data_IF_520291334970
#
_entry.id   IF_520291334970
#
_cell.length_a   1.000
_cell.length_b   1.000
_cell.length_c   1.000
_cell.angle_alpha   90.00
_cell.angle_beta   90.00
_cell.angle_gamma   90.00
#
_symmetry.space_group_name_H-M   'P 1'
#
loop_
_entity.id
_entity.type
_entity.pdbx_description
1 polymer ?
#
# COMPACT_ATOMS: atom_id res chain seq x y z
N UNK A 1 0.65 -8.87 24.62
CA UNK A 1 1.46 -7.68 24.40
C UNK A 1 1.20 -6.47 23.51
N UNK A 2 1.10 -5.64 24.07
CA UNK A 2 0.56 -4.18 23.81
C UNK A 2 1.51 -3.94 22.54
N UNK A 3 1.27 -4.05 21.27
CA UNK A 3 1.79 -3.84 20.24
C UNK A 3 1.81 -1.82 19.98
N UNK A 4 3.16 -1.35 19.40
CA UNK A 4 3.02 0.13 19.14
C UNK A 4 3.38 0.45 17.67
N UNK A 5 3.29 1.92 17.43
CA UNK A 5 3.79 2.67 16.34
C UNK A 5 5.34 1.98 16.05
N UNK A 6 6.08 2.37 17.81
CA UNK A 6 7.55 1.88 17.56
C UNK A 6 8.15 0.55 16.93
N UNK A 7 7.07 -0.48 17.72
CA UNK A 7 7.45 -1.75 16.94
C UNK A 7 7.58 -1.83 15.80
N UNK A 8 5.61 -1.43 14.83
CA UNK A 8 5.90 -1.73 13.76
C UNK A 8 6.71 -0.68 12.74
N UNK A 9 7.66 0.26 13.36
CA UNK A 9 8.48 1.09 12.66
C UNK A 9 10.25 0.22 12.62
N UNK A 10 10.11 -0.58 13.23
CA UNK A 10 11.97 -1.08 13.50
C UNK A 10 11.12 -2.51 13.04
N UNK A 11 10.03 -3.23 12.96
CA UNK A 11 9.37 -4.03 11.87
C UNK A 11 10.04 -3.45 9.73
N UNK A 12 9.06 -1.88 10.10
CA UNK A 12 9.05 -1.21 8.77
C UNK A 12 11.18 -1.13 8.45
N UNK A 13 11.68 -0.78 9.33
CA UNK A 13 13.20 -1.00 9.10
C UNK A 13 13.97 -2.23 8.30
N UNK A 14 13.68 -3.48 9.12
CA UNK A 14 13.80 -4.49 8.52
C UNK A 14 13.53 -4.97 7.28
N UNK A 15 12.24 -4.54 7.24
CA UNK A 15 11.15 -4.72 5.24
C UNK A 15 11.71 -3.81 4.89
N UNK A 16 12.94 -2.90 4.77
CA UNK A 16 14.03 -1.96 3.85
C UNK A 16 14.94 -2.90 3.06
N UNK A 17 15.32 -3.32 3.95
CA UNK A 17 16.57 -3.76 3.59
C UNK A 17 16.31 -5.28 3.02
N UNK A 18 17.26 -5.60 2.01
CA UNK A 18 16.77 -6.67 1.23
C UNK A 18 17.00 -7.92 2.02
N UNK A 19 18.42 -8.26 2.79
CA UNK A 19 18.82 -9.01 3.35
C UNK A 19 18.11 -9.36 4.74
N UNK A 20 17.23 -8.56 5.47
CA UNK A 20 16.60 -8.96 6.55
C UNK A 20 14.90 -8.67 6.42
N UNK A 21 15.07 -8.25 5.31
CA UNK A 21 13.31 -8.23 4.49
C UNK A 21 12.34 -8.93 4.89
N UNK A 22 12.27 -10.39 4.74
CA UNK A 22 11.36 -11.66 4.90
C UNK A 22 11.61 -11.83 6.63
N UNK A 23 12.38 -11.97 6.88
CA UNK A 23 12.74 -11.68 8.72
C UNK A 23 11.49 -10.96 8.67
N UNK A 24 11.71 -9.34 8.47
CA UNK A 24 10.74 -8.90 9.03
C UNK A 24 9.62 -8.35 8.87
N UNK A 25 9.04 -9.52 7.81
CA UNK A 25 7.74 -9.71 7.43
C UNK A 25 7.21 -10.65 7.88
N UNK A 26 7.94 -11.92 8.61
CA UNK A 26 8.16 -12.84 9.08
C UNK A 26 7.66 -12.43 10.26
N UNK A 27 8.06 -11.65 11.46
CA UNK A 27 7.94 -10.62 12.52
C UNK A 27 6.13 -10.09 12.37
N UNK A 28 6.41 -9.31 11.28
CA UNK A 28 4.93 -8.80 10.89
C UNK A 28 3.65 -9.71 10.64
N UNK A 29 3.68 -11.04 10.61
CA UNK A 29 2.58 -11.50 10.28
C UNK A 29 2.41 -12.53 11.80
N UNK A 30 3.42 -12.45 12.29
CA UNK A 30 3.16 -12.87 14.34
C UNK A 30 2.30 -12.41 14.68
N UNK A 31 1.82 -10.75 13.99
CA UNK A 31 1.15 -9.70 14.46
C UNK A 31 -0.80 -9.59 14.42
N UNK A 32 -1.27 -10.27 14.84
CA UNK A 32 -3.09 -10.76 14.98
C UNK A 32 -3.09 -8.93 14.83
N UNK A 33 -3.80 -8.43 13.26
CA UNK A 33 -4.63 -7.30 13.15
C UNK A 33 -5.38 -7.01 13.55
N UNK A 34 -6.36 -7.98 13.97
CA UNK A 34 -7.86 -7.79 14.55
C UNK A 34 -7.95 -7.28 16.35
N UNK A 35 -6.15 -7.41 17.13
CA UNK A 35 -5.99 -6.99 18.02
C UNK A 35 -5.49 -5.34 18.01
N UNK A 36 -4.81 -5.04 16.75
CA UNK A 36 -4.52 -3.71 17.01
C UNK A 36 -5.91 -2.43 16.90
N UNK A 37 -5.49 -1.46 17.59
CA UNK A 37 -6.27 -0.53 16.96
C UNK A 37 -5.89 -0.20 15.73
N UNK A 38 -7.25 0.88 15.05
CA UNK A 38 -7.46 1.06 13.50
C UNK A 38 -6.32 1.85 12.90
N UNK A 39 -5.59 3.19 13.28
CA UNK A 39 -4.18 3.47 12.84
C UNK A 39 -3.38 2.50 13.13
N UNK A 40 -2.72 1.21 13.62
CA UNK A 40 -1.65 0.00 13.81
C UNK A 40 -2.26 -0.36 12.88
N UNK A 41 -3.62 -1.26 12.91
CA UNK A 41 -3.91 -2.45 12.02
C UNK A 41 -3.58 -1.83 10.25
N UNK A 42 -4.02 -0.34 10.00
CA UNK A 42 -4.09 0.12 8.59
C UNK A 42 -2.54 0.03 8.48
N UNK A 43 -1.80 0.16 9.57
CA UNK A 43 -0.02 0.13 9.22
C UNK A 43 0.58 -0.36 9.15
N UNK A 44 -0.11 -1.54 9.60
CA UNK A 44 0.43 -3.43 9.53
C UNK A 44 -0.11 -3.12 8.14
N UNK A 45 -1.45 -3.14 7.54
CA UNK A 45 -1.48 -3.55 5.90
C UNK A 45 -0.77 -2.90 4.95
N UNK A 46 -0.26 -1.74 5.33
CA UNK A 46 0.59 -0.56 4.64
C UNK A 46 1.99 -1.72 4.74
N UNK A 47 2.79 -1.89 5.65
CA UNK A 47 3.77 -2.64 5.45
C UNK A 47 4.06 -4.21 4.54
N UNK A 48 2.78 -4.86 5.11
CA UNK A 48 2.37 -5.75 4.06
C UNK A 48 2.67 -5.61 2.37
N UNK A 49 1.91 -4.34 1.99
CA UNK A 49 1.90 -3.85 0.88
C UNK A 49 2.91 -3.18 0.36
N UNK A 50 4.03 -2.75 1.62
CA UNK A 50 4.95 -2.44 1.41
C UNK A 50 6.30 -3.55 1.02
N UNK A 51 6.29 -4.85 1.69
CA UNK A 51 6.80 -5.99 1.55
C UNK A 51 6.54 -6.46 0.05
N UNK A 52 5.52 -6.62 -0.13
CA UNK A 52 5.59 -6.98 -2.00
C UNK A 52 5.84 -6.18 -2.45
N UNK A 53 5.54 -5.10 -2.84
CA UNK A 53 5.79 -4.05 -3.49
C UNK A 53 7.46 -4.17 -3.37
N UNK A 54 7.94 -3.94 -2.91
CA UNK A 54 9.75 -4.11 -2.78
C UNK A 54 9.96 -5.76 -3.69
N UNK A 55 9.27 -6.71 -2.99
CA UNK A 55 9.61 -8.17 -3.98
C UNK A 55 8.96 -8.06 -5.65
N UNK A 56 8.09 -7.40 -5.65
CA UNK A 56 7.93 -6.96 -7.06
C UNK A 56 9.15 -6.00 -7.59
N UNK A 57 9.61 -5.22 -7.17
CA UNK A 57 10.87 -4.59 -7.79
C UNK A 57 11.87 -5.16 -7.99
N UNK A 58 12.07 -6.20 -6.87
CA UNK A 58 13.41 -7.32 -7.35
C UNK A 58 13.20 -8.04 -8.54
N UNK A 59 11.77 -9.03 -7.93
CA UNK A 59 11.53 -10.31 -8.84
C UNK A 59 10.95 -9.70 -9.95
N UNK A 60 10.18 -8.65 -10.36
CA UNK A 60 9.01 -8.68 -11.50
C UNK A 60 8.21 -9.27 -11.31
N UNK A 61 7.88 -10.07 -10.50
CA UNK A 61 6.73 -11.31 -10.55
C UNK A 61 5.23 -10.48 -10.51
N UNK A 62 4.65 -10.45 -11.09
CA UNK A 62 3.03 -9.95 -10.95
C UNK A 62 2.37 -10.07 -9.35
N UNK A 63 2.53 -11.45 -8.83
CA UNK A 63 1.70 -11.91 -8.46
C UNK A 63 1.91 -10.75 -6.76
N UNK A 64 3.13 -10.64 -6.41
CA UNK A 64 3.59 -9.85 -5.85
C UNK A 64 2.68 -8.23 -5.73
N UNK A 65 2.50 -7.82 -7.40
CA UNK A 65 2.11 -6.56 -7.38
C UNK A 65 0.65 -6.72 -7.29
N UNK A 66 0.09 -7.47 -7.49
CA UNK A 66 -1.27 -8.12 -7.03
C UNK A 66 -1.74 -7.92 -5.64
N UNK A 67 -0.85 -8.82 -4.74
CA UNK A 67 -1.11 -9.18 -3.33
C UNK A 67 -0.34 -7.33 -2.93
N UNK A 68 0.04 -6.89 -3.06
CA UNK A 68 0.66 -5.28 -2.70
C UNK A 68 -0.85 -4.79 -2.88
N UNK A 69 -1.49 -4.84 -3.95
CA UNK A 69 -2.65 -3.96 -4.26
C UNK A 69 -3.65 -4.62 -3.34
N UNK A 70 -3.88 -5.66 -2.81
CA UNK A 70 -5.00 -6.20 -2.36
C UNK A 70 -4.68 -5.38 -0.26
N UNK A 71 -3.22 -5.24 -0.07
CA UNK A 71 -2.94 -5.06 1.22
C UNK A 71 -3.03 -3.08 1.04
N UNK A 72 -2.94 -2.53 0.21
CA UNK A 72 -3.24 -1.33 0.51
C UNK A 72 -4.86 -1.29 -0.09
N UNK A 73 -5.88 -1.64 -0.83
CA UNK A 73 -6.97 -1.68 -0.41
C UNK A 73 -7.72 -1.71 1.00
N UNK A 74 -6.96 -2.40 1.34
CA UNK A 74 -7.49 -3.44 3.06
C UNK A 74 -7.31 -2.16 3.76
N UNK A 75 -6.15 -1.21 3.55
CA UNK A 75 -5.95 0.37 4.33
C UNK A 75 -7.34 0.89 4.67
N UNK A 76 -7.92 0.67 3.49
CA UNK A 76 -9.26 1.59 3.39
C UNK A 76 -10.17 0.86 3.90
N UNK A 77 -10.69 -0.31 3.78
CA UNK A 77 -11.53 -1.73 4.19
C UNK A 77 -11.53 -1.43 5.75
N UNK A 78 -9.87 -1.40 6.20
CA UNK A 78 -10.23 -1.16 8.09
C UNK A 78 -10.42 0.32 8.28
N UNK A 79 -9.90 1.26 7.70
CA UNK A 79 -10.37 2.26 7.91
C UNK A 79 -12.23 3.05 8.11
N UNK A 80 -12.83 2.45 6.82
CA UNK A 80 -14.01 2.15 6.87
C UNK A 80 -15.20 1.33 7.96
N UNK A 81 -14.20 0.35 8.12
CA UNK A 81 -14.70 -1.03 9.15
C UNK A 81 -14.88 0.00 10.75
N UNK A 82 -14.23 1.04 10.94
CA UNK A 82 -14.03 1.75 12.22
C UNK A 82 -14.57 3.34 12.24
N UNK A 83 -15.17 3.76 10.78
CA UNK A 83 -15.43 5.05 11.03
C UNK A 83 -14.62 5.90 10.89
N UNK A 84 -13.32 5.40 10.75
CA UNK A 84 -11.99 6.43 10.60
C UNK A 84 -11.71 6.59 9.28
N UNK A 85 -11.25 7.61 8.79
CA UNK A 85 -10.61 8.02 7.28
C UNK A 85 -8.90 8.07 7.43
N UNK A 86 -8.48 6.99 6.10
CA UNK A 86 -7.03 7.33 6.04
C UNK A 86 -6.66 8.93 5.66
N UNK A 87 -5.71 9.50 6.87
CA UNK A 87 -5.23 10.97 7.12
C UNK A 87 -3.80 10.53 6.12
N UNK A 88 -2.93 9.63 5.84
CA UNK A 88 -1.74 9.44 5.67
C UNK A 88 -1.90 9.30 4.20
N UNK A 89 -0.80 10.72 3.22
CA UNK A 89 -1.15 10.89 1.90
C UNK A 89 -0.06 9.55 1.32
N UNK A 90 0.34 9.16 1.90
CA UNK A 90 1.37 7.58 1.29
C UNK A 90 0.14 6.40 1.42
N UNK A 91 -0.94 6.15 2.04
CA UNK A 91 -1.62 5.39 2.07
C UNK A 91 -2.80 5.29 0.87
N UNK A 92 -3.03 6.54 0.12
CA UNK A 92 -3.68 6.69 -0.63
C UNK A 92 -2.44 6.81 -1.96
N UNK A 93 -1.61 7.66 -1.83
CA UNK A 93 -0.79 7.04 -2.91
C UNK A 93 -0.23 5.80 -3.33
N UNK A 94 0.11 5.15 -2.43
CA UNK A 94 0.48 3.99 -2.81
C UNK A 94 -0.56 2.76 -3.28
N UNK A 95 -1.59 3.34 -3.11
CA UNK A 95 -3.02 2.45 -3.31
C UNK A 95 -3.33 2.95 -4.92
N UNK A 96 -3.18 4.43 -5.18
CA UNK A 96 -3.09 4.68 -6.94
C UNK A 96 -2.04 4.03 -7.60
N UNK A 97 -0.81 4.29 -7.34
CA UNK A 97 0.48 4.00 -7.78
C UNK A 97 0.79 2.52 -8.11
N UNK A 98 0.09 1.92 -6.96
CA UNK A 98 -0.13 0.18 -7.35
C UNK A 98 -0.97 -0.39 -8.47
N UNK A 99 -2.03 0.30 -8.62
CA UNK A 99 -2.72 0.48 -9.38
C UNK A 99 -2.43 0.92 -11.24
N UNK A 100 -1.99 1.74 -11.01
CA UNK A 100 -1.09 2.61 -12.13
C UNK A 100 -0.04 1.41 -12.29
N UNK A 101 0.75 1.14 -11.69
CA UNK A 101 1.83 -0.17 -11.97
C UNK A 101 0.78 -1.12 -12.88
N UNK A 102 -0.03 -1.85 -12.33
CA UNK A 102 -0.62 -3.01 -12.51
C UNK A 102 -1.09 -2.46 -14.18
N UNK A 103 -1.89 -1.27 -14.48
CA UNK A 103 -2.31 -0.99 -15.61
C UNK A 103 -1.15 -1.07 -16.80
N UNK A 104 -0.11 -0.97 -16.49
CA UNK A 104 1.15 -0.81 -17.34
C UNK A 104 2.08 -2.24 -17.50
N UNK A 105 1.29 -3.32 -16.19
CA UNK A 105 2.35 -4.64 -17.12
C UNK A 105 0.94 -5.76 -16.92
N UNK A 106 -0.52 -5.80 -16.88
CA UNK A 106 -1.56 -6.64 -17.06
C UNK A 106 -1.55 -6.66 -18.52
N UNK A 107 -1.39 -8.25 -18.84
CA UNK A 107 -1.62 -8.61 -20.62
C UNK A 107 -3.04 -8.02 -21.20
N UNK A 108 -3.91 -8.70 -20.17
CA UNK A 108 -5.19 -8.18 -20.45
C UNK A 108 -6.00 -6.68 -20.78
N UNK A 109 -6.22 -6.24 -21.92
CA UNK A 109 -6.77 -4.93 -22.57
C UNK A 109 -7.60 -4.69 -21.26
N UNK A 110 -8.80 -5.15 -20.78
CA UNK A 110 -10.11 -4.89 -20.37
C UNK A 110 -9.10 -4.31 -18.62
N UNK A 111 -8.49 -5.00 -17.84
CA UNK A 111 -7.86 -5.26 -16.93
C UNK A 111 -6.95 -4.13 -16.60
N UNK A 112 -6.28 -3.60 -17.69
CA UNK A 112 -5.55 -2.56 -18.06
C UNK A 112 -6.14 -1.10 -17.80
N UNK A 113 -7.43 -1.17 -18.32
CA UNK A 113 -8.20 -0.38 -18.84
C UNK A 113 -9.13 -0.14 -17.63
N UNK A 114 -9.10 -1.06 -16.55
CA UNK A 114 -9.83 -1.24 -15.18
C UNK A 114 -8.62 -0.77 -13.98
N UNK A 115 -7.51 -0.68 -14.14
CA UNK A 115 -6.76 -0.23 -12.93
C UNK A 115 -6.03 1.02 -13.53
N UNK A 116 -6.07 1.73 -15.09
CA UNK A 116 -5.89 2.65 -14.93
C UNK A 116 -7.11 3.85 -15.15
N UNK A 117 -7.87 3.72 -14.74
CA UNK A 117 -9.18 4.28 -15.02
C UNK A 117 -9.18 4.49 -13.45
N UNK A 118 -8.90 3.36 -12.38
CA UNK A 118 -8.95 3.61 -10.84
C UNK A 118 -7.85 4.34 -10.51
N UNK A 119 -6.69 4.10 -11.07
CA UNK A 119 -5.63 5.38 -10.94
C UNK A 119 -5.75 6.55 -10.52
N UNK A 120 -6.47 6.73 -11.87
CA UNK A 120 -6.75 8.75 -12.49
C UNK A 120 -7.58 9.10 -11.33
N UNK A 121 -9.09 7.99 -11.00
CA UNK A 121 -9.94 8.49 -9.54
C UNK A 121 -9.24 8.93 -8.41
N UNK A 122 -8.21 7.82 -8.08
CA UNK A 122 -7.46 7.87 -6.79
C UNK A 122 -6.69 9.07 -6.80
N UNK A 123 -6.08 9.83 -8.08
CA UNK A 123 -4.96 10.35 -8.08
C UNK A 123 -5.76 11.93 -7.52
N UNK A 124 -6.72 12.01 -8.19
CA UNK A 124 -7.78 12.86 -8.35
C UNK A 124 -8.14 13.21 -7.14
N UNK A 125 -8.68 12.36 -6.19
CA UNK A 125 -9.36 12.05 -5.39
C UNK A 125 -8.35 12.43 -4.02
N UNK A 126 -6.72 12.07 -3.90
CA UNK A 126 -5.38 12.35 -3.31
C UNK A 126 -5.37 13.46 -3.37
N UNK A 127 -5.25 14.05 -4.73
CA UNK A 127 -5.40 15.55 -4.66
C UNK A 127 -6.01 16.91 -4.12
N UNK A 128 -7.42 16.27 -4.27
CA UNK A 128 -8.52 17.29 -3.16
C UNK A 128 -7.98 16.93 -1.86
N UNK A 129 -7.72 16.38 -1.59
CA UNK A 129 -7.25 16.20 -0.03
C UNK A 129 -5.36 16.65 0.55
N UNK A 130 -4.72 16.45 -0.59
CA UNK A 130 -3.66 16.83 -0.31
C UNK A 130 -2.94 17.62 -1.89
N UNK A 131 -3.77 18.47 -1.58
CA UNK A 131 -3.61 19.58 -2.97
C UNK A 131 -2.01 19.77 -3.20
N UNK A 132 -1.23 19.73 -2.44
CA UNK A 132 0.05 20.04 -2.80
C UNK A 132 1.03 19.25 -2.47
N UNK A 133 1.21 17.77 -2.47
CA UNK A 133 1.05 16.67 -2.27
C UNK A 133 2.30 16.60 -4.17
N UNK A 134 3.53 16.33 -3.69
CA UNK A 134 4.22 16.40 -5.30
C UNK A 134 4.71 15.11 -6.00
N UNK A 135 4.23 13.62 -4.81
CA UNK A 135 3.75 12.39 -5.05
C UNK A 135 2.72 12.10 -6.37
N UNK A 136 1.65 12.91 -5.61
CA UNK A 136 0.25 12.61 -6.30
C UNK A 136 0.32 13.65 -7.40
N UNK A 137 1.02 14.92 -7.90
CA UNK A 137 1.37 15.91 -8.94
C UNK A 137 2.05 15.07 -9.83
N UNK A 138 3.12 14.14 -9.34
CA UNK A 138 4.43 13.14 -10.49
C UNK A 138 3.14 12.35 -10.79
N UNK A 139 2.30 11.47 -10.19
CA UNK A 139 1.44 10.74 -10.82
C UNK A 139 0.21 10.61 -12.04
N UNK A 140 -0.13 12.18 -11.34
CA UNK A 140 -1.03 12.81 -12.45
C UNK A 140 -0.27 12.84 -13.94
N UNK A 141 1.06 13.36 -13.60
CA UNK A 141 2.21 12.96 -15.32
C UNK A 141 2.17 12.00 -15.79
N UNK A 142 1.71 11.40 -15.09
CA UNK A 142 2.38 9.43 -15.52
C UNK A 142 0.87 8.97 -16.28
N UNK A 143 -0.13 9.25 -15.66
CA UNK A 143 -1.77 8.94 -15.95
C UNK A 143 -2.20 9.64 -17.69
#
# INVERSE_FOLDING_TARGET
>A
MNISFSDLKEINSKIKVSDTREEGYLELLGIDPEKLNPGLAMYHAYLKGKYYGLCYEEDKELSYLEWANDQYDEIVTIAWKHGVKPKNPKYLFKRAYTKFLLSKVLVQKASRKYFHQKACQLTEAGLRYHASNPSFHWLKGEL
#
